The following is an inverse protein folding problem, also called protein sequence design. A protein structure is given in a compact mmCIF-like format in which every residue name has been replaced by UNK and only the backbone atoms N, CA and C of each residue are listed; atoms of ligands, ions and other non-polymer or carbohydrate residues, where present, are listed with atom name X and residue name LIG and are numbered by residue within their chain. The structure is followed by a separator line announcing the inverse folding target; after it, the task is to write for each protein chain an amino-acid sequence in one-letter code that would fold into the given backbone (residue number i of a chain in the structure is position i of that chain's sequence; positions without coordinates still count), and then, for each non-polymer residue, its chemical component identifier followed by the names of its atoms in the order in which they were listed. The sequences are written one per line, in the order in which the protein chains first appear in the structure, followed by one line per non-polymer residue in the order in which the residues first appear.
data_IF_131265253372
#
_entry.id   IF_131265253372
#
_cell.length_a   1.000
_cell.length_b   1.000
_cell.length_c   1.000
_cell.angle_alpha   90.00
_cell.angle_beta   90.00
_cell.angle_gamma   90.00
#
_symmetry.space_group_name_H-M   'P 1'
#
loop_
_entity.id
_entity.type
_entity.pdbx_description
1 polymer ?
#
# COMPACT_ATOMS: atom_id res chain seq x y z
N UNK A 1 19.84 4.76 11.10
CA UNK A 1 19.50 5.65 9.84
C UNK A 1 17.92 4.86 9.14
N UNK A 2 17.60 5.49 8.33
CA UNK A 2 16.62 4.61 7.76
C UNK A 2 16.69 5.38 6.07
N UNK A 3 16.51 4.01 5.30
CA UNK A 3 16.83 3.91 3.85
C UNK A 3 15.91 3.07 3.48
N UNK A 4 14.47 3.79 2.62
CA UNK A 4 13.65 3.35 1.53
C UNK A 4 13.96 3.20 0.56
N UNK A 5 14.27 2.39 -0.36
CA UNK A 5 14.00 2.59 -1.86
C UNK A 5 12.76 1.94 -2.42
N UNK A 6 12.82 2.17 -3.92
CA UNK A 6 11.85 1.31 -4.70
C UNK A 6 12.40 0.01 -5.02
N UNK A 7 13.19 -0.74 -3.81
CA UNK A 7 13.79 -2.20 -4.03
C UNK A 7 12.23 -3.24 -3.92
N UNK A 8 12.19 -4.43 -4.16
CA UNK A 8 12.02 -5.69 -3.90
C UNK A 8 12.58 -5.95 -2.69
N UNK A 9 12.90 -7.67 -2.07
CA UNK A 9 13.70 -8.34 -1.41
C UNK A 9 14.63 -8.20 -1.70
N UNK A 10 15.36 -8.47 -2.84
CA UNK A 10 16.92 -8.33 -3.25
C UNK A 10 17.94 -6.80 -2.91
N UNK A 11 17.06 -5.59 -2.42
CA UNK A 11 17.52 -4.27 -2.04
C UNK A 11 17.45 -3.70 -3.66
N UNK A 12 18.72 -2.59 -3.58
CA UNK A 12 19.57 -1.70 -4.46
C UNK A 12 19.83 -3.05 -5.53
N UNK A 13 19.72 -4.26 -5.92
CA UNK A 13 20.56 -5.24 -6.58
C UNK A 13 20.31 -4.44 -8.45
N UNK A 14 18.98 -3.96 -8.46
CA UNK A 14 18.29 -3.53 -10.20
C UNK A 14 17.73 -2.45 -9.91
N UNK A 15 18.05 -1.56 -10.82
CA UNK A 15 16.96 -0.01 -11.06
C UNK A 15 15.65 -0.95 -11.37
N UNK A 16 14.88 -2.19 -11.52
CA UNK A 16 13.95 -2.51 -12.09
C UNK A 16 13.47 -3.31 -10.96
N UNK A 17 11.99 -3.25 -10.93
CA UNK A 17 11.71 -4.16 -9.89
C UNK A 17 10.07 -4.34 -10.59
N UNK A 18 9.62 -5.90 -10.83
CA UNK A 18 8.79 -5.95 -11.50
C UNK A 18 8.49 -5.66 -12.88
N UNK A 19 7.39 -4.84 -13.52
CA UNK A 19 7.45 -4.48 -14.91
C UNK A 19 8.10 -3.06 -14.82
N UNK A 20 8.54 -2.38 -13.90
CA UNK A 20 8.97 -0.84 -14.06
C UNK A 20 10.60 -0.79 -13.50
N UNK A 21 11.11 0.11 -14.15
CA UNK A 21 12.45 0.57 -14.16
C UNK A 21 12.25 1.94 -13.61
N UNK A 22 12.76 1.94 -12.26
CA UNK A 22 13.07 3.13 -11.64
C UNK A 22 14.85 3.92 -11.81
N UNK A 23 15.19 3.56 -13.19
CA UNK A 23 16.34 4.41 -13.74
C UNK A 23 17.49 3.41 -12.63
N UNK A 24 18.67 4.26 -12.90
CA UNK A 24 20.03 3.92 -12.54
C UNK A 24 20.20 5.17 -10.91
N UNK A 25 19.17 6.50 -11.18
CA UNK A 25 19.22 7.02 -10.02
C UNK A 25 18.22 5.96 -8.68
N UNK A 26 17.90 5.43 -9.14
CA UNK A 26 17.00 4.66 -7.99
C UNK A 26 17.97 4.02 -6.76
N UNK A 27 19.23 3.11 -7.24
CA UNK A 27 19.75 2.70 -7.07
C UNK A 27 20.70 3.44 -5.63
N UNK A 28 21.16 2.56 -4.60
CA UNK A 28 22.06 3.03 -3.38
C UNK A 28 22.67 2.07 -3.08
N UNK A 29 24.40 2.78 -2.80
CA UNK A 29 25.33 1.80 -2.56
C UNK A 29 25.17 1.15 -1.29
N UNK A 30 24.52 0.15 -1.07
CA UNK A 30 24.17 0.05 0.30
C UNK A 30 25.48 -0.82 1.20
N UNK A 31 26.13 -1.56 0.37
CA UNK A 31 27.21 -2.10 0.69
C UNK A 31 28.23 -0.96 1.74
N UNK A 32 28.70 0.17 0.85
CA UNK A 32 29.61 1.14 1.26
C UNK A 32 28.91 1.77 2.31
N UNK A 33 27.50 1.67 2.04
CA UNK A 33 26.81 2.48 3.46
C UNK A 33 26.96 2.18 4.83
N UNK A 34 26.73 0.51 4.21
CA UNK A 34 26.72 -0.61 5.53
C UNK A 34 28.19 -0.56 6.40
N UNK A 35 29.32 -0.36 5.48
CA UNK A 35 30.37 -0.57 5.99
C UNK A 35 30.76 0.88 6.63
N UNK A 36 30.65 1.94 5.96
CA UNK A 36 30.90 3.13 6.92
C UNK A 36 30.49 3.15 8.09
N UNK A 37 29.09 3.14 8.28
CA UNK A 37 27.94 2.58 9.45
C UNK A 37 28.58 2.17 10.42
N UNK A 38 29.42 0.61 10.48
CA UNK A 38 30.48 -0.06 10.92
C UNK A 38 31.72 -0.03 11.38
N UNK A 39 32.13 1.10 10.47
CA UNK A 39 33.57 1.80 10.30
C UNK A 39 33.49 2.59 11.53
N UNK A 40 32.47 3.73 11.60
CA UNK A 40 31.89 4.63 12.81
C UNK A 40 32.08 3.77 13.98
N UNK A 41 30.77 3.09 14.25
CA UNK A 41 30.46 2.68 15.39
C UNK A 41 31.36 2.03 16.28
N UNK A 42 32.39 0.87 15.13
CA UNK A 42 32.89 0.13 15.80
C UNK A 42 34.60 0.32 15.87
N UNK A 43 35.39 1.21 15.27
CA UNK A 43 36.26 1.09 14.97
C UNK A 43 36.54 2.74 15.02
N UNK A 44 36.16 3.50 15.85
CA UNK A 44 36.41 4.63 16.28
C UNK A 44 36.76 5.68 15.67
N UNK A 45 36.90 5.45 14.13
CA UNK A 45 37.30 6.39 13.28
C UNK A 45 36.51 7.74 12.81
N UNK A 46 36.94 8.81 13.82
CA UNK A 46 36.26 10.10 14.13
C UNK A 46 37.28 11.07 12.85
N UNK A 47 36.11 10.86 11.71
CA UNK A 47 36.49 11.71 10.51
C UNK A 47 35.78 11.17 9.26
N UNK A 48 34.57 11.70 9.76
CA UNK A 48 33.78 11.95 8.33
C UNK A 48 34.34 12.93 6.97
N UNK A 49 34.58 12.34 6.06
CA UNK A 49 34.88 13.19 5.08
C UNK A 49 33.75 12.54 3.84
N UNK A 50 32.85 13.74 3.95
CA UNK A 50 32.39 13.92 2.90
C UNK A 50 32.14 12.31 1.40
N UNK A 51 31.54 11.27 1.70
CA UNK A 51 29.81 11.06 1.24
C UNK A 51 28.84 10.66 2.22
N UNK A 52 28.96 10.18 3.60
CA UNK A 52 27.75 10.59 4.50
C UNK A 52 28.15 10.30 5.81
N UNK A 53 27.71 11.24 7.19
CA UNK A 53 28.52 12.31 8.54
C UNK A 53 28.39 10.85 9.32
N UNK A 54 27.76 9.70 9.71
CA UNK A 54 27.04 8.87 11.03
C UNK A 54 26.32 9.64 11.47
N UNK A 55 25.32 9.44 12.42
CA UNK A 55 24.27 9.50 12.93
C UNK A 55 24.63 11.01 13.95
N UNK A 56 25.10 11.42 14.51
CA UNK A 56 24.85 12.33 15.50
C UNK A 56 25.89 13.14 15.21
N UNK A 57 26.66 13.60 14.06
CA UNK A 57 27.55 14.21 13.16
C UNK A 57 26.36 15.11 11.90
N UNK A 58 25.62 13.90 11.35
CA UNK A 58 24.79 14.24 10.31
C UNK A 58 23.28 15.57 10.86
N UNK A 59 22.98 15.25 12.09
CA UNK A 59 22.23 16.09 12.85
C UNK A 59 22.80 17.54 12.90
N UNK A 60 24.22 17.31 13.25
CA UNK A 60 25.19 18.45 13.58
C UNK A 60 25.24 19.25 12.17
N UNK A 61 25.26 18.47 11.26
CA UNK A 61 25.73 18.82 9.60
C UNK A 61 24.48 18.98 9.09
N UNK A 62 23.16 19.19 9.64
CA UNK A 62 21.99 19.54 8.52
C UNK A 62 21.35 18.03 7.61
N UNK A 63 21.75 16.88 7.71
CA UNK A 63 21.98 15.86 7.20
C UNK A 63 20.95 15.25 7.25
N UNK A 64 20.00 14.89 6.91
CA UNK A 64 18.68 14.12 6.95
C UNK A 64 18.86 12.49 7.23
N UNK A 65 18.75 11.89 8.86
CA UNK A 65 18.75 10.59 9.19
C UNK A 65 17.91 9.44 8.33
N UNK A 66 17.30 9.84 7.30
CA UNK A 66 16.46 9.07 6.44
C UNK A 66 16.78 9.49 5.07
N UNK A 67 16.62 8.50 4.33
CA UNK A 67 16.70 8.91 2.71
C UNK A 67 15.51 8.36 2.27
N UNK A 68 14.33 8.49 1.41
CA UNK A 68 13.26 7.55 0.94
C UNK A 68 13.42 8.16 -0.76
N UNK A 69 12.90 7.00 -1.50
CA UNK A 69 12.79 7.26 -2.75
C UNK A 69 11.80 7.31 -2.63
N UNK A 70 11.20 8.68 -3.46
CA UNK A 70 9.54 8.86 -3.87
C UNK A 70 8.93 8.14 -5.19
N UNK A 71 8.77 7.56 -5.93
CA UNK A 71 7.93 6.59 -6.56
C UNK A 71 7.61 7.61 -7.78
N UNK A 72 7.19 8.07 -8.98
CA UNK A 72 6.88 8.39 -9.89
C UNK A 72 7.15 10.16 -9.79
N UNK A 73 7.41 10.24 -8.87
CA UNK A 73 8.69 11.76 -9.03
C UNK A 73 10.08 11.76 -9.45
N UNK A 74 10.84 9.83 -8.98
CA UNK A 74 11.65 8.96 -9.27
C UNK A 74 12.86 10.13 -8.66
N UNK A 75 12.67 10.31 -7.60
CA UNK A 75 13.59 10.96 -6.44
C UNK A 75 14.36 10.69 -5.23
N UNK A 76 15.19 10.65 -4.67
CA UNK A 76 15.77 10.34 -3.56
C UNK A 76 15.50 11.55 -3.34
N UNK A 77 14.79 11.49 -1.84
CA UNK A 77 14.71 12.82 -0.35
C UNK A 77 15.31 12.54 1.04
N UNK A 78 15.45 13.45 1.83
CA UNK A 78 15.76 13.03 2.93
C UNK A 78 14.83 13.89 3.92
N UNK A 79 14.45 12.80 4.86
CA UNK A 79 13.46 13.34 5.95
C UNK A 79 13.68 13.20 7.09
N UNK A 80 13.90 13.81 8.17
CA UNK A 80 13.94 13.88 9.63
C UNK A 80 12.94 13.17 11.02
N UNK A 81 11.88 12.65 10.49
CA UNK A 81 10.95 11.98 10.95
C UNK A 81 10.28 11.24 10.61
N UNK A 82 9.72 10.04 10.38
CA UNK A 82 8.29 8.88 10.31
C UNK A 82 7.38 8.96 11.45
N UNK A 83 6.48 9.04 10.79
CA UNK A 83 5.46 9.17 9.70
C UNK A 83 6.17 10.98 9.71
N UNK A 84 6.54 11.12 7.84
CA UNK A 84 6.29 13.01 8.08
C UNK A 84 5.77 13.47 9.04
N UNK A 85 6.24 14.86 10.05
CA UNK A 85 5.51 15.71 10.71
C UNK A 85 3.93 16.62 9.91
N UNK A 86 4.50 16.47 8.44
CA UNK A 86 3.35 17.97 7.52
C UNK A 86 2.60 16.64 6.87
N UNK A 87 2.39 15.61 7.14
CA UNK A 87 1.21 14.37 6.44
C UNK A 87 -0.15 14.64 6.88
N UNK A 88 -1.22 15.10 5.82
CA UNK A 88 -2.08 15.51 6.02
C UNK A 88 -2.80 14.16 5.71
N UNK A 89 -3.12 13.59 7.09
CA UNK A 89 -4.14 12.45 6.78
C UNK A 89 -5.47 12.26 6.03
N UNK A 90 -5.41 12.00 5.07
CA UNK A 90 -6.83 13.09 4.08
C UNK A 90 -7.78 11.46 3.80
N UNK A 91 -9.05 10.82 4.35
CA UNK A 91 -9.84 10.22 3.98
C UNK A 91 -10.16 10.52 2.39
N UNK A 92 -10.23 9.22 1.78
CA UNK A 92 -10.83 9.00 0.07
C UNK A 92 -11.95 7.94 0.67
N UNK A 93 -13.14 8.42 0.78
CA UNK A 93 -14.42 7.84 0.82
C UNK A 93 -14.25 6.62 -0.65
N UNK A 94 -15.12 5.67 -0.13
CA UNK A 94 -15.83 4.37 -1.18
C UNK A 94 -17.19 5.17 -1.57
N UNK A 95 -17.08 4.94 -2.42
CA UNK A 95 -18.67 5.21 -3.65
C UNK A 95 -18.99 4.39 -4.74
N UNK A 96 -20.32 3.98 -5.09
CA UNK A 96 -20.48 3.37 -6.22
C UNK A 96 -22.21 3.18 -6.03
N UNK A 97 -22.76 2.76 -7.47
CA UNK A 97 -24.53 2.76 -7.57
C UNK A 97 -24.23 0.96 -7.13
N UNK A 98 -23.65 0.45 -6.56
CA UNK A 98 -23.75 -0.93 -6.67
C UNK A 98 -23.25 -1.92 -7.09
N UNK A 99 -22.34 -1.43 -8.13
CA UNK A 99 -21.63 -2.19 -9.51
C UNK A 99 -19.94 -1.77 -9.27
N UNK A 100 -19.11 -1.55 -8.21
CA UNK A 100 -17.78 -1.44 -8.00
C UNK A 100 -17.35 -2.91 -8.25
N UNK A 101 -17.71 -3.80 -8.69
CA UNK A 101 -17.25 -5.22 -9.24
C UNK A 101 -16.66 -4.98 -10.70
N UNK A 102 -15.39 -5.34 -10.73
CA UNK A 102 -14.13 -5.29 -11.86
C UNK A 102 -14.16 -3.64 -12.45
N UNK A 103 -12.49 -3.50 -13.18
CA UNK A 103 -12.51 -2.38 -13.76
C UNK A 103 -13.73 -1.88 -14.29
N UNK A 104 -14.59 -2.40 -15.23
CA UNK A 104 -15.71 -1.41 -16.11
C UNK A 104 -16.87 -1.35 -14.76
N UNK A 105 -16.60 -1.67 -13.66
CA UNK A 105 -17.39 -0.92 -12.44
C UNK A 105 -17.84 0.40 -12.94
N UNK A 106 -18.36 1.00 -11.61
CA UNK A 106 -19.06 1.97 -10.93
C UNK A 106 -18.43 2.73 -9.88
N UNK A 107 -17.43 2.32 -9.50
CA UNK A 107 -16.86 2.73 -8.35
C UNK A 107 -15.96 3.70 -7.98
N UNK A 108 -16.01 4.70 -7.48
CA UNK A 108 -15.29 5.72 -7.47
C UNK A 108 -14.32 6.49 -5.90
N UNK A 109 -13.58 6.96 -5.95
CA UNK A 109 -12.66 7.61 -4.60
C UNK A 109 -13.38 8.64 -4.59
N UNK A 110 -13.59 9.39 -3.56
CA UNK A 110 -13.55 11.03 -2.83
C UNK A 110 -13.09 11.24 -1.51
N UNK A 111 -12.53 12.47 -1.48
CA UNK A 111 -12.51 13.19 -0.11
C UNK A 111 -13.82 13.49 0.39
N UNK A 112 -14.95 13.66 -0.16
CA UNK A 112 -16.60 14.07 0.22
C UNK A 112 -16.81 12.64 0.49
N UNK A 113 -17.54 12.53 2.15
CA UNK A 113 -18.16 11.85 2.23
C UNK A 113 -19.25 10.81 1.88
N UNK A 114 -19.47 9.81 1.85
CA UNK A 114 -20.54 8.79 1.61
C UNK A 114 -22.04 9.34 1.93
N UNK A 115 -22.98 9.02 1.31
CA UNK A 115 -24.36 9.83 1.03
C UNK A 115 -25.20 8.22 1.46
N UNK A 116 -26.22 7.68 1.12
CA UNK A 116 -27.27 7.03 1.06
C UNK A 116 -27.13 6.04 -0.25
N UNK A 117 -25.89 5.23 -0.34
CA UNK A 117 -25.48 4.87 -1.56
C UNK A 117 -25.66 3.25 -1.09
N UNK A 118 -26.07 2.54 -2.28
CA UNK A 118 -25.86 0.78 -1.94
C UNK A 118 -24.69 0.24 -1.78
N UNK A 119 -24.91 -0.91 -1.03
CA UNK A 119 -23.83 -1.70 -1.10
C UNK A 119 -23.24 -2.94 -2.26
N UNK A 120 -21.63 -2.85 -1.90
CA UNK A 120 -21.19 -3.56 -3.32
C UNK A 120 -21.53 -5.01 -2.97
N UNK A 121 -21.55 -6.02 -3.66
CA UNK A 121 -21.47 -7.79 -3.34
C UNK A 121 -20.69 -8.13 -4.06
N UNK A 122 -20.07 -9.05 -3.30
CA UNK A 122 -19.33 -10.23 -4.69
C UNK A 122 -19.25 -11.69 -4.17
N UNK A 123 -19.26 -12.69 -4.80
CA UNK A 123 -18.75 -13.86 -4.29
C UNK A 123 -17.15 -13.99 -4.29
N UNK A 124 -16.65 -14.88 -2.88
CA UNK A 124 -15.64 -14.65 -3.08
C UNK A 124 -15.50 -16.93 -3.12
N UNK A 125 -14.95 -17.89 -4.06
CA UNK A 125 -14.63 -18.72 -3.62
C UNK A 125 -13.33 -19.21 -3.64
N UNK A 126 -12.93 -19.94 -2.65
CA UNK A 126 -11.64 -20.26 -1.93
C UNK A 126 -11.09 -21.23 -3.29
N UNK A 127 -11.80 -21.96 -3.87
CA UNK A 127 -11.16 -22.44 -5.26
C UNK A 127 -10.71 -21.73 -6.28
N UNK A 128 -11.48 -20.34 -6.32
CA UNK A 128 -10.42 -19.73 -7.10
C UNK A 128 -10.39 -18.22 -6.34
N UNK A 129 -9.18 -17.79 -5.71
CA UNK A 129 -8.89 -17.14 -5.68
C UNK A 129 -8.04 -16.23 -6.36
N UNK A 130 -8.07 -14.89 -5.81
CA UNK A 130 -7.52 -13.40 -6.84
C UNK A 130 -6.11 -13.60 -7.10
N UNK A 131 -5.72 -13.92 -8.02
CA UNK A 131 -3.96 -14.30 -7.93
C UNK A 131 -3.23 -12.87 -7.65
N UNK A 132 -2.10 -13.41 -6.79
CA UNK A 132 -0.85 -12.02 -6.54
C UNK A 132 -0.41 -12.21 -7.94
N UNK A 133 -0.58 -10.70 -8.50
CA UNK A 133 0.49 -9.69 -9.39
C UNK A 133 0.87 -8.90 -8.74
N UNK A 134 2.25 -9.53 -8.49
CA UNK A 134 3.43 -8.10 -8.12
C UNK A 134 3.25 -8.06 -6.35
N UNK A 135 3.51 -6.83 -5.86
CA UNK A 135 3.64 -6.32 -4.69
C UNK A 135 4.69 -6.69 -3.47
N UNK A 136 4.97 -6.81 -2.09
CA UNK A 136 5.59 -7.14 -1.16
C UNK A 136 5.88 -8.33 -1.08
N UNK A 137 6.12 -9.05 -1.72
CA UNK A 137 6.58 -10.50 -1.75
C UNK A 137 8.24 -10.89 -2.04
N UNK A 138 8.29 -11.99 -1.13
CA UNK A 138 10.19 -12.28 -0.67
C UNK A 138 10.75 -13.74 -1.47
N UNK A 139 11.52 -13.56 -1.86
CA UNK A 139 12.37 -14.91 -1.70
C UNK A 139 12.30 -15.97 -3.02
N UNK A 140 11.06 -15.79 -3.70
CA UNK A 140 10.81 -16.98 -4.54
C UNK A 140 9.84 -16.03 -5.56
N UNK A 141 10.78 -15.48 -6.73
CA UNK A 141 9.77 -14.97 -7.69
C UNK A 141 9.70 -15.27 -8.62
N UNK A 142 9.88 -16.83 -8.39
CA UNK A 142 9.85 -17.70 -9.57
C UNK A 142 8.38 -18.46 -9.65
N UNK A 143 8.00 -18.55 -8.18
CA UNK A 143 6.90 -19.24 -7.31
C UNK A 143 5.77 -17.59 -7.06
N UNK A 144 6.05 -16.55 -6.69
CA UNK A 144 5.33 -14.93 -6.34
C UNK A 144 6.05 -13.93 -6.90
N UNK A 145 5.96 -13.40 -8.01
CA UNK A 145 6.70 -12.34 -8.56
C UNK A 145 6.64 -11.19 -7.36
N UNK A 146 7.66 -10.45 -7.37
CA UNK A 146 7.52 -9.26 -6.18
C UNK A 146 7.36 -7.99 -6.99
N UNK A 147 6.93 -6.60 -6.40
CA UNK A 147 7.58 -5.27 -7.31
C UNK A 147 6.27 -4.81 -8.06
N UNK A 148 6.18 -3.85 -8.47
CA UNK A 148 5.00 -3.53 -9.15
C UNK A 148 4.48 -4.14 -10.80
N UNK A 149 3.39 -4.43 -10.80
CA UNK A 149 2.80 -4.95 -11.81
C UNK A 149 1.78 -4.53 -12.34
N UNK A 150 1.30 -4.58 -13.20
CA UNK A 150 0.11 -4.03 -14.30
C UNK A 150 -1.08 -5.21 -13.67
N UNK A 151 -2.31 -4.19 -12.88
CA UNK A 151 -3.13 -4.64 -12.07
C UNK A 151 -4.66 -5.22 -12.90
N UNK A 152 -4.52 -4.67 -14.06
CA UNK A 152 -5.31 -4.94 -15.11
C UNK A 152 -6.21 -6.48 -15.24
N UNK A 153 -5.16 -7.64 -15.51
CA UNK A 153 -6.33 -8.46 -15.17
C UNK A 153 -6.64 -9.41 -13.80
N UNK A 154 -5.93 -8.63 -12.54
CA UNK A 154 -7.02 -9.03 -11.30
C UNK A 154 -8.49 -8.44 -11.00
N UNK A 155 -8.14 -6.63 -11.58
CA UNK A 155 -9.34 -5.94 -11.26
C UNK A 155 -10.64 -6.40 -12.73
N UNK A 156 -10.23 -6.92 -13.56
CA UNK A 156 -11.21 -7.98 -14.44
C UNK A 156 -12.35 -8.86 -13.67
N UNK A 157 -11.86 -9.26 -12.44
CA UNK A 157 -12.65 -10.62 -11.79
C UNK A 157 -14.06 -9.69 -11.39
N UNK A 158 -15.03 -10.78 -11.39
CA UNK A 158 -15.73 -10.50 -10.48
C UNK A 158 -16.02 -10.18 -8.91
N UNK A 159 -15.13 -10.73 -8.15
CA UNK A 159 -14.62 -10.56 -7.17
C UNK A 159 -13.27 -9.31 -6.23
N UNK A 160 -13.48 -8.32 -7.29
CA UNK A 160 -12.63 -7.57 -7.44
C UNK A 160 -13.56 -6.34 -7.34
N UNK A 161 -13.59 -5.69 -6.29
CA UNK A 161 -14.11 -4.19 -6.78
C UNK A 161 -12.97 -3.21 -6.83
N UNK A 162 -13.62 -2.24 -7.33
CA UNK A 162 -12.57 -1.28 -8.22
C UNK A 162 -13.01 0.10 -7.86
N UNK A 163 -12.02 0.57 -6.98
CA UNK A 163 -12.89 2.05 -6.74
C UNK A 163 -11.49 3.02 -7.07
N UNK A 164 -11.75 4.13 -7.95
CA UNK A 164 -11.07 4.94 -8.70
C UNK A 164 -11.43 6.76 -8.41
N UNK A 165 -10.70 7.38 -8.05
CA UNK A 165 -10.44 8.27 -8.07
C UNK A 165 -10.71 9.05 -9.94
N UNK A 166 -11.62 10.68 -10.26
CA UNK A 166 -11.22 11.41 -11.67
C UNK A 166 -9.62 11.02 -11.85
N UNK A 167 -9.47 11.80 -12.54
CA UNK A 167 -8.09 11.80 -13.39
C UNK A 167 -7.44 13.00 -12.36
N UNK A 168 -6.52 13.17 -11.86
CA UNK A 168 -6.02 13.94 -10.82
C UNK A 168 -5.87 15.36 -11.77
N UNK A 169 -6.45 16.31 -10.88
CA UNK A 169 -5.70 18.09 -11.81
C UNK A 169 -4.36 18.54 -11.53
N UNK A 170 -3.72 17.84 -10.75
CA UNK A 170 -2.55 18.43 -10.14
C UNK A 170 -2.03 16.87 -9.36
N UNK A 171 -0.45 16.85 -9.40
CA UNK A 171 0.33 16.08 -8.42
C UNK A 171 0.02 16.04 -7.19
N UNK A 172 -0.32 14.81 -6.52
CA UNK A 172 -0.84 14.34 -5.40
C UNK A 172 0.29 13.25 -4.65
N UNK A 173 1.39 13.98 -3.57
CA UNK A 173 2.20 12.93 -3.37
C UNK A 173 1.53 12.54 -1.95
N UNK A 174 1.69 11.09 -2.00
CA UNK A 174 1.39 10.10 -1.21
C UNK A 174 2.56 9.29 0.07
N UNK A 175 3.22 9.54 0.82
CA UNK A 175 4.43 9.02 1.32
C UNK A 175 3.90 9.02 3.43
N UNK A 176 3.73 7.51 3.57
CA UNK A 176 3.41 7.06 4.39
C UNK A 176 3.01 5.91 4.76
N UNK A 177 1.92 5.17 6.19
CA UNK A 177 1.42 4.02 6.29
C UNK A 177 -0.30 4.81 5.42
N UNK A 178 -0.32 3.68 4.83
CA UNK A 178 -1.90 3.42 4.42
C UNK A 178 -2.52 2.46 5.21
N UNK A 179 -4.09 2.95 5.68
CA UNK A 179 -4.87 2.22 6.13
C UNK A 179 -6.14 2.32 5.73
N UNK A 180 -6.96 0.89 4.82
CA UNK A 180 -8.52 1.29 5.09
C UNK A 180 -9.04 0.75 6.15
N UNK A 181 -10.39 1.42 5.86
CA UNK A 181 -11.33 1.15 6.87
C UNK A 181 -12.50 0.79 6.42
N UNK A 182 -12.84 -0.23 6.57
CA UNK A 182 -13.53 -1.09 5.80
C UNK A 182 -14.93 -1.66 6.25
N UNK A 183 -16.42 -1.24 6.24
CA UNK A 183 -17.41 -1.71 6.64
C UNK A 183 -17.65 -2.91 5.82
N UNK A 184 -18.06 -3.94 6.61
CA UNK A 184 -18.27 -5.30 5.86
C UNK A 184 -18.87 -5.97 6.58
N UNK A 185 -19.55 -7.05 6.07
CA UNK A 185 -20.39 -8.54 6.37
C UNK A 185 -19.94 -9.45 5.83
N UNK A 186 -20.17 -10.70 5.84
CA UNK A 186 -19.93 -11.69 4.70
C UNK A 186 -21.01 -13.01 5.57
N UNK A 187 -21.39 -13.91 4.68
CA UNK A 187 -22.25 -14.82 4.76
C UNK A 187 -21.80 -16.24 5.24
N UNK A 188 -20.28 -15.86 5.56
CA UNK A 188 -19.44 -17.22 6.34
C UNK A 188 -19.12 -16.65 8.26
N UNK A 189 -18.84 -17.49 8.55
CA UNK A 189 -18.53 -16.93 10.41
C UNK A 189 -16.82 -16.50 10.46
N UNK A 190 -16.24 -16.95 9.00
CA UNK A 190 -15.02 -16.45 9.15
C UNK A 190 -14.73 -15.97 7.31
N UNK A 191 -13.66 -15.17 7.15
CA UNK A 191 -13.27 -15.14 5.71
C UNK A 191 -11.78 -13.75 6.27
N UNK A 192 -11.80 -13.40 4.85
CA UNK A 192 -10.45 -12.73 4.77
C UNK A 192 -10.91 -10.94 3.77
N UNK A 193 -10.44 -9.95 4.05
CA UNK A 193 -10.90 -8.93 3.78
C UNK A 193 -9.43 -8.44 3.26
N UNK A 194 -8.91 -8.05 1.57
CA UNK A 194 -7.77 -7.49 0.89
C UNK A 194 -7.83 -6.08 0.25
N UNK A 195 -6.95 -5.07 0.77
CA UNK A 195 -6.97 -4.13 -0.19
C UNK A 195 -5.61 -3.54 -0.62
N UNK A 196 -5.66 -3.05 -1.96
CA UNK A 196 -4.50 -2.89 -2.77
C UNK A 196 -4.57 -1.18 -2.89
N UNK A 197 -3.66 -0.28 -2.69
CA UNK A 197 -3.54 1.01 -3.34
C UNK A 197 -2.80 0.75 -4.99
N UNK A 198 -3.56 1.27 -5.73
CA UNK A 198 -2.76 1.49 -7.15
C UNK A 198 -2.75 2.42 -7.64
N UNK A 199 -1.78 2.78 -8.52
CA UNK A 199 -1.48 4.19 -9.22
C UNK A 199 -1.57 4.02 -10.59
N UNK A 200 -3.00 4.38 -11.27
CA UNK A 200 -3.32 4.22 -12.89
C UNK A 200 -2.75 5.48 -13.54
N UNK A 201 -1.70 5.18 -14.53
CA UNK A 201 -1.62 6.08 -14.95
C UNK A 201 -2.44 6.18 -16.46
N UNK A 202 -2.44 7.35 -17.55
CA UNK A 202 -3.00 8.02 -18.30
C UNK A 202 -3.18 6.92 -19.53
N UNK A 203 -2.37 6.30 -19.95
CA UNK A 203 -2.69 5.04 -20.69
C UNK A 203 -3.09 3.36 -20.16
N UNK A 204 -3.85 3.88 -19.19
CA UNK A 204 -4.17 2.45 -18.30
C UNK A 204 -3.54 1.63 -17.71
N UNK A 205 -2.36 1.58 -17.24
CA UNK A 205 -1.02 0.94 -16.84
C UNK A 205 -1.98 1.30 -15.08
N UNK A 206 -1.99 -0.25 -14.50
CA UNK A 206 -2.04 -0.40 -13.31
C UNK A 206 -1.59 -0.20 -12.31
N UNK A 207 -0.47 0.40 -11.84
CA UNK A 207 0.48 -0.37 -11.06
C UNK A 207 0.52 -0.23 -9.30
N UNK A 208 0.82 -1.68 -9.24
CA UNK A 208 0.78 -1.40 -7.82
C UNK A 208 1.50 -1.08 -7.04
N UNK A 209 1.32 -0.12 -5.43
CA UNK A 209 1.70 0.72 -4.39
C UNK A 209 2.52 -0.35 -3.42
N UNK A 210 1.18 -0.64 -2.72
CA UNK A 210 1.23 -1.77 -1.75
C UNK A 210 -0.40 -2.11 -1.56
N UNK A 211 -0.45 -3.22 -0.51
CA UNK A 211 -1.71 -3.72 -0.32
C UNK A 211 -1.59 -4.55 1.18
N UNK A 212 -2.68 -4.90 1.35
CA UNK A 212 -2.51 -5.74 3.14
C UNK A 212 -3.83 -6.50 2.95
N UNK A 213 -4.12 -7.67 4.00
CA UNK A 213 -5.12 -8.56 4.66
C UNK A 213 -5.55 -8.18 5.73
N UNK A 214 -6.75 -8.93 6.07
CA UNK A 214 -7.26 -8.57 7.63
C UNK A 214 -8.06 -10.08 7.46
N UNK A 215 -7.74 -11.44 8.18
CA UNK A 215 -8.36 -12.23 8.30
C UNK A 215 -9.28 -11.92 9.78
N UNK A 216 -10.95 -11.83 9.21
CA UNK A 216 -11.81 -11.60 10.02
C UNK A 216 -11.89 -12.02 11.30
N UNK A 217 -11.74 -12.72 11.99
CA UNK A 217 -11.33 -13.55 13.02
C UNK A 217 -10.28 -12.95 14.26
N UNK A 218 -9.80 -12.09 13.09
CA UNK A 218 -8.59 -11.08 14.04
C UNK A 218 -8.59 -9.85 14.15
N UNK A 219 -9.78 -9.28 13.52
CA UNK A 219 -10.26 -7.85 13.60
C UNK A 219 -10.40 -7.22 14.63
N UNK A 220 -10.36 -7.76 15.68
CA UNK A 220 -10.07 -7.03 17.38
C UNK A 220 -8.76 -7.52 17.94
N UNK A 221 -8.06 -8.50 17.46
CA UNK A 221 -6.62 -8.83 18.13
C UNK A 221 -5.97 -9.64 17.53
N UNK A 222 -4.44 -9.52 17.55
CA UNK A 222 -4.05 -11.08 16.36
C UNK A 222 -3.71 -12.01 17.80
N UNK A 223 -3.72 -11.48 18.98
CA UNK A 223 -3.60 -12.98 19.76
C UNK A 223 -5.00 -13.75 20.02
N UNK A 224 -6.11 -12.77 20.10
CA UNK A 224 -7.46 -13.72 20.30
C UNK A 224 -8.05 -13.24 19.08
N UNK A 225 -8.52 -15.00 18.59
CA UNK A 225 -9.45 -15.05 17.58
C UNK A 225 -11.32 -14.75 18.11
N UNK A 226 -12.10 -14.33 17.32
CA UNK A 226 -13.59 -14.19 17.78
C UNK A 226 -14.05 -14.02 16.06
N UNK A 227 -14.96 -14.83 15.89
CA UNK A 227 -15.72 -15.32 14.71
C UNK A 227 -16.71 -14.39 14.09
N UNK A 228 -16.86 -14.31 12.91
CA UNK A 228 -18.21 -13.19 12.91
C UNK A 228 -19.70 -13.90 13.07
N UNK A 229 -20.89 -12.93 13.38
CA UNK A 229 -21.94 -13.76 12.69
C UNK A 229 -22.56 -13.33 11.33
N UNK A 230 -22.96 -14.19 10.47
CA UNK A 230 -23.29 -13.92 9.05
C UNK A 230 -24.59 -12.72 9.38
N UNK A 231 -23.67 -12.35 7.78
CA UNK A 231 -24.46 -10.91 7.48
C UNK A 231 -24.97 -9.37 8.95
N UNK A 232 -24.05 -9.81 10.01
CA UNK A 232 -23.61 -8.26 10.74
C UNK A 232 -22.44 -7.45 9.90
N UNK A 233 -22.76 -6.21 10.04
CA UNK A 233 -21.50 -5.41 9.42
C UNK A 233 -21.00 -5.00 10.39
N UNK A 234 -19.24 -5.16 10.19
CA UNK A 234 -18.04 -5.48 11.10
C UNK A 234 -17.32 -4.27 10.52
N UNK A 235 -16.42 -3.58 11.13
CA UNK A 235 -15.28 -2.32 11.17
C UNK A 235 -14.30 -3.19 10.81
N UNK A 236 -13.50 -3.21 9.67
CA UNK A 236 -12.12 -3.74 9.72
C UNK A 236 -11.27 -2.78 9.24
N UNK A 237 -10.44 -2.84 10.05
CA UNK A 237 -8.89 -2.00 9.61
C UNK A 237 -7.59 -2.91 8.69
N UNK A 238 -7.79 -2.24 7.66
CA UNK A 238 -6.70 -3.17 6.88
C UNK A 238 -5.60 -2.39 7.00
N UNK A 239 -3.89 -2.87 7.43
CA UNK A 239 -3.04 -2.25 7.37
C UNK A 239 -2.11 -2.87 5.76
N UNK A 240 -2.49 -1.56 4.83
CA UNK A 240 -1.95 -1.68 3.30
C UNK A 240 -0.29 -1.57 3.79
N UNK A 241 0.49 -1.48 5.24
CA UNK A 241 1.84 -1.20 5.30
C UNK A 241 2.12 0.62 4.86
N UNK A 242 3.01 0.43 3.66
CA UNK A 242 3.77 1.98 3.68
C UNK A 242 4.24 1.97 1.94
N UNK A 243 3.54 3.18 1.37
CA UNK A 243 4.41 3.60 0.19
C UNK A 243 5.08 4.99 0.29
N UNK A 244 5.69 5.20 -0.39
CA UNK A 244 6.19 6.82 -0.91
C UNK A 244 5.89 6.88 -2.51
N UNK A 245 4.50 7.44 -2.87
CA UNK A 245 4.71 7.57 -4.32
C UNK A 245 3.80 9.36 -4.64
N UNK A 246 4.46 10.10 -6.01
CA UNK A 246 4.21 10.86 -6.30
C UNK A 246 2.98 10.65 -7.82
N UNK A 247 1.50 10.97 -7.48
CA UNK A 247 0.58 10.26 -8.43
C UNK A 247 0.55 11.75 -9.13
N UNK A 248 0.95 11.96 -10.62
CA UNK A 248 1.21 12.51 -11.21
C UNK A 248 0.17 13.18 -11.62
N UNK A 249 -0.43 14.59 -12.21
CA UNK A 249 -1.54 15.03 -12.76
C UNK A 249 -2.16 13.86 -14.51
N UNK A 250 -3.25 13.84 -14.39
CA UNK A 250 -4.03 12.78 -15.33
C UNK A 250 -4.10 11.27 -14.68
N UNK A 251 -3.00 11.14 -13.75
CA UNK A 251 -3.08 9.71 -13.07
C UNK A 251 -4.22 9.50 -12.48
N UNK A 252 -4.62 8.37 -11.67
CA UNK A 252 -5.65 7.47 -10.53
C UNK A 252 -5.28 7.18 -9.53
N UNK A 253 -5.91 7.90 -8.85
CA UNK A 253 -5.30 7.05 -6.93
C UNK A 253 -6.76 5.83 -7.69
N UNK A 254 -6.01 4.55 -7.42
CA UNK A 254 -7.08 3.29 -7.36
C UNK A 254 -6.97 2.73 -5.81
N UNK A 255 -8.12 1.95 -5.34
CA UNK A 255 -7.97 1.02 -4.27
C UNK A 255 -8.89 -0.04 -5.12
N UNK A 256 -8.37 -1.42 -4.99
CA UNK A 256 -9.05 -2.47 -5.33
C UNK A 256 -9.06 -3.40 -3.69
N UNK A 257 -10.49 -4.12 -3.79
CA UNK A 257 -11.12 -4.52 -2.39
C UNK A 257 -11.22 -5.99 -3.35
N UNK A 258 -11.13 -7.06 -2.30
CA UNK A 258 -11.22 -8.29 -2.22
C UNK A 258 -11.47 -9.17 -1.03
N UNK A 259 -10.99 -10.11 -0.72
CA UNK A 259 -11.56 -11.60 -0.39
C UNK A 259 -10.45 -12.15 -0.16
N UNK A 260 -9.15 -11.86 -1.43
CA UNK A 260 -7.82 -12.56 -1.16
C UNK A 260 -7.57 -12.45 -2.15
N UNK A 261 -5.58 -12.38 -2.27
CA UNK A 261 -4.39 -12.36 -2.47
C UNK A 261 -3.26 -13.35 -2.72
N UNK A 262 -3.59 -14.23 -3.65
CA UNK A 262 -3.06 -16.01 -3.34
C UNK A 262 -2.42 -16.21 -4.44
N UNK A 263 -0.79 -16.96 -4.28
CA UNK A 263 -0.17 -16.93 -3.01
C UNK A 263 0.44 -16.05 -1.76
N UNK A 264 0.25 -14.93 -1.99
CA UNK A 264 1.31 -13.96 -1.14
C UNK A 264 0.42 -14.40 0.28
N UNK A 265 -0.48 -14.51 0.51
CA UNK A 265 -1.20 -15.09 1.65
C UNK A 265 -2.01 -16.40 1.90
N UNK A 266 -2.30 -17.16 2.33
CA UNK A 266 -3.00 -18.28 2.42
C UNK A 266 -4.85 -18.03 2.60
N UNK A 267 -5.13 -18.78 1.67
CA UNK A 267 -6.61 -18.82 1.36
C UNK A 267 -7.63 -18.85 2.52
N UNK A 268 -8.83 -17.96 3.07
CA UNK A 268 -9.41 -18.67 3.74
C UNK A 268 -10.69 -19.04 3.54
N UNK A 269 -10.54 -20.49 4.34
CA UNK A 269 -11.37 -21.60 3.32
C UNK A 269 -13.28 -21.18 3.90
N UNK A 270 -13.46 -19.51 4.45
CA UNK A 270 -14.77 -19.48 4.93
C UNK A 270 -15.37 -20.47 5.90
N UNK A 271 -14.83 -21.28 6.67
CA UNK A 271 -15.62 -22.00 7.50
C UNK A 271 -15.42 -21.76 8.98
N UNK A 272 -14.58 -20.95 9.68
CA UNK A 272 -14.16 -20.90 11.19
C UNK A 272 -13.63 -21.70 11.72
N UNK A 273 -13.31 -22.80 11.01
CA UNK A 273 -12.67 -24.20 11.55
C UNK A 273 -11.16 -23.45 11.86
N UNK A 274 -9.94 -24.25 12.77
CA UNK A 274 -8.75 -23.89 12.64
C UNK A 274 -7.68 -24.05 11.76
N UNK A 275 -7.07 -22.52 10.98
CA UNK A 275 -6.57 -22.50 10.03
C UNK A 275 -5.29 -23.68 9.52
N UNK A 276 -5.05 -23.72 8.23
CA UNK A 276 -4.20 -24.69 8.10
C UNK A 276 -4.22 -26.17 8.57
N UNK A 277 -5.52 -26.47 9.35
CA UNK A 277 -5.71 -27.63 9.27
C UNK A 277 -7.31 -27.90 8.75
N UNK A 278 -8.06 -27.15 7.62
CA UNK A 278 -9.49 -27.72 7.44
C UNK A 278 -9.37 -27.86 5.98
N UNK A 279 -10.08 -29.20 5.31
CA UNK A 279 -10.27 -29.19 4.00
C UNK A 279 -11.55 -28.68 3.21
N UNK A 280 -12.08 -28.22 4.40
CA UNK A 280 -13.77 -28.01 3.87
C UNK A 280 -13.71 -26.48 3.08
N UNK A 281 -13.64 -26.48 1.94
CA UNK A 281 -13.80 -24.69 1.23
C UNK A 281 -14.99 -24.34 0.91
N UNK A 282 -15.73 -23.30 1.46
CA UNK A 282 -16.94 -22.70 1.15
C UNK A 282 -16.61 -21.57 0.44
N UNK A 283 -17.94 -21.45 -0.66
CA UNK A 283 -17.68 -19.50 -0.68
C UNK A 283 -18.41 -18.85 -0.19
N UNK A 284 -18.41 -17.55 0.22
CA UNK A 284 -18.70 -16.99 1.24
C UNK A 284 -19.17 -15.61 0.01
N UNK A 285 -20.44 -15.22 0.22
CA UNK A 285 -20.94 -13.57 -0.45
C UNK A 285 -20.35 -12.35 0.71
N UNK A 286 -19.62 -11.55 0.09
CA UNK A 286 -19.19 -10.49 0.70
C UNK A 286 -20.25 -9.14 0.40
N UNK A 287 -19.99 -8.39 1.30
CA UNK A 287 -21.13 -7.17 0.96
C UNK A 287 -19.85 -5.58 1.69
N UNK A 288 -20.25 -5.02 0.94
CA UNK A 288 -19.04 -4.09 1.25
C UNK A 288 -20.06 -2.70 1.47
N UNK A 289 -20.31 -1.86 2.90
CA UNK A 289 -20.70 -1.04 2.60
C UNK A 289 -19.87 0.55 2.58
N UNK A 290 -20.78 1.82 1.82
CA UNK A 290 -20.31 2.75 1.69
C UNK A 290 -21.34 3.97 1.49
N UNK A 291 -22.43 3.65 3.05
CA UNK A 291 -22.87 4.70 3.50
C UNK A 291 -22.95 5.74 4.29
N UNK A 292 -23.71 6.84 4.39
CA UNK A 292 -23.72 7.63 5.73
C UNK A 292 -23.21 7.51 7.32
N UNK A 293 -23.88 5.75 7.30
CA UNK A 293 -24.02 4.76 8.72
C UNK A 293 -22.03 4.07 8.55
N UNK A 294 -22.09 3.58 7.33
CA UNK A 294 -20.90 2.69 7.20
C UNK A 294 -20.04 3.59 6.16
N UNK A 295 -19.53 4.56 6.52
CA UNK A 295 -18.21 5.49 5.24
C UNK A 295 -17.35 4.61 5.26
N UNK A 296 -17.11 3.50 4.35
CA UNK A 296 -15.57 2.97 4.03
C UNK A 296 -14.58 3.92 3.50
N UNK A 297 -13.62 3.99 3.84
CA UNK A 297 -12.45 4.79 3.01
C UNK A 297 -10.84 4.08 3.36
N UNK A 298 -10.46 4.86 2.10
CA UNK A 298 -8.54 4.40 2.51
C UNK A 298 -8.12 5.86 3.17
N UNK A 299 -7.33 5.88 4.40
CA UNK A 299 -6.60 7.10 4.35
C UNK A 299 -5.51 7.15 4.03
N UNK A 300 -5.65 8.38 3.50
CA UNK A 300 -3.99 8.62 2.33
C UNK A 300 -2.86 9.39 3.62
N UNK A 301 -1.89 9.47 3.65
CA UNK A 301 -0.62 10.17 4.41
C UNK A 301 -0.26 11.11 2.92
N UNK A 302 -0.86 12.10 2.61
CA UNK A 302 -1.27 13.47 1.84
C UNK A 302 0.24 14.00 2.51
N UNK A 303 1.18 14.20 1.46
CA UNK A 303 2.50 15.69 1.50
C UNK A 303 2.24 16.50 1.18
N UNK A 304 1.92 17.77 1.57
CA UNK A 304 1.38 19.11 0.83
C UNK A 304 2.92 19.92 0.13
N UNK A 305 2.36 20.41 -1.17
CA UNK A 305 3.14 20.96 -2.21
C UNK A 305 4.24 21.98 -1.94
N UNK A 306 4.31 22.43 -0.28
CA UNK A 306 4.63 23.79 0.48
C UNK A 306 5.82 23.89 0.67
N UNK A 307 6.75 22.41 0.80
CA UNK A 307 8.22 22.65 1.02
C UNK A 307 9.44 22.03 0.59
N UNK A 308 8.55 21.20 -0.21
CA UNK A 308 10.12 20.58 -1.15
C UNK A 308 10.43 21.63 -2.07
N UNK A 309 10.43 23.00 -2.38
CA UNK A 309 10.86 23.88 -3.01
C UNK A 309 11.66 24.92 -1.97
N UNK A 310 11.37 25.13 -0.63
CA UNK A 310 12.53 25.68 0.23
C UNK A 310 13.47 24.86 0.87
N UNK A 311 13.77 23.56 1.17
CA UNK A 311 14.82 23.00 1.33
C UNK A 311 15.69 22.67 -0.02
N UNK A 312 14.91 22.68 -1.44
CA UNK A 312 16.27 22.64 -2.26
C UNK A 312 16.76 24.54 -2.48
N UNK A 313 16.54 25.81 -1.75
CA UNK A 313 17.34 26.42 -2.37
C UNK A 313 18.09 26.70 -1.51
N UNK A 314 17.83 26.58 0.46
CA UNK A 314 19.01 26.46 1.02
C UNK A 314 20.11 25.75 0.60
N UNK A 315 19.83 24.61 0.08
CA UNK A 315 21.46 23.42 -0.12
C UNK A 315 22.28 24.21 -1.11
N UNK A 316 21.58 25.27 -2.44
CA UNK A 316 22.45 25.94 -3.13
C UNK A 316 22.69 27.27 -3.44
N UNK A 317 23.23 27.40 -1.88
CA UNK A 317 23.30 28.69 -1.38
C UNK A 317 24.52 28.77 0.24
N UNK A 318 25.05 27.58 0.62
CA UNK A 318 25.97 27.07 1.70
C UNK A 318 27.17 26.76 0.88
#
# INVERSE_FOLDING_TARGET
RLIVGAWPHPLSASTKAGDVDFGLDSQAPLEEMELQYVDYWLRGRKGWKRDLPAPSEARQAGEAPMRIFIMGANRWRGEHEWPLARTQWTPFYLHSRGHANTLDGDGWLSPDPSEDEPADRFLYDPRDPVPTIGGNNCCRPDIVPYGPYDQRPAERRKDVLVFSTPPLDRDLEVTGPIIVKLFASSSAADTDFTAKLVDVSPDGYAMNLCDGIIRARYRQSFAKAALLHPGVVYEFTIDCWVTGNLFKKGHRIRLDISSSNFPRFDRNPNTGHPLGLDALLRPARQTVFHNRRYASHVILPVIPAGDAARNCREHARA
#
